data_IF_824160299412
#
_entry.id   IF_824160299412
#
_cell.length_a   1.000
_cell.length_b   1.000
_cell.length_c   1.000
_cell.angle_alpha   90.00
_cell.angle_beta   90.00
_cell.angle_gamma   90.00
#
_symmetry.space_group_name_H-M   'P 1'
#
loop_
_entity.id
_entity.type
_entity.pdbx_description
1 polymer ?
#
# COMPACT_ATOMS: atom_id res chain seq x y z
N UNK A 1 -32.55 -7.90 -16.54
CA UNK A 1 -30.56 -8.60 -16.83
C UNK A 1 -30.73 -10.30 -16.60
N UNK A 2 -30.10 -10.28 -17.60
CA UNK A 2 -29.66 -12.25 -17.94
C UNK A 2 -28.56 -12.58 -16.96
N UNK A 3 -28.57 -13.70 -16.27
CA UNK A 3 -27.33 -14.75 -15.09
C UNK A 3 -26.18 -14.13 -16.07
N UNK A 4 -25.86 -14.25 -17.01
CA UNK A 4 -24.79 -14.32 -17.69
C UNK A 4 -23.97 -12.71 -17.27
N UNK A 5 -25.19 -12.23 -17.45
CA UNK A 5 -24.39 -10.40 -17.99
C UNK A 5 -23.93 -10.15 -16.02
N UNK A 6 -25.08 -10.25 -15.50
CA UNK A 6 -24.54 -10.16 -14.00
C UNK A 6 -23.28 -11.09 -13.54
N UNK A 7 -23.05 -12.56 -13.85
CA UNK A 7 -21.73 -12.45 -13.84
C UNK A 7 -20.48 -12.30 -14.38
N UNK A 8 -20.41 -11.78 -15.65
CA UNK A 8 -19.91 -10.84 -16.68
C UNK A 8 -19.83 -9.45 -15.45
N UNK A 9 -20.55 -8.48 -15.26
CA UNK A 9 -20.26 -7.54 -14.70
C UNK A 9 -19.77 -7.46 -13.03
N UNK A 10 -20.26 -8.91 -12.11
CA UNK A 10 -19.42 -8.88 -10.51
C UNK A 10 -18.06 -9.48 -11.25
N UNK A 11 -17.85 -10.10 -12.13
CA UNK A 11 -16.39 -10.81 -12.32
C UNK A 11 -15.50 -9.50 -13.14
N UNK A 12 -16.06 -7.93 -13.80
CA UNK A 12 -15.15 -6.79 -13.46
C UNK A 12 -15.25 -6.26 -12.35
N UNK A 13 -16.64 -5.96 -11.64
CA UNK A 13 -16.07 -5.37 -10.61
C UNK A 13 -14.99 -6.27 -9.25
N UNK A 14 -15.30 -7.27 -9.91
CA UNK A 14 -14.10 -8.15 -8.73
C UNK A 14 -12.47 -8.05 -9.01
N UNK A 15 -12.40 -8.01 -10.19
CA UNK A 15 -10.89 -7.65 -10.79
C UNK A 15 -10.81 -6.01 -11.00
N UNK A 16 -11.51 -4.75 -11.03
CA UNK A 16 -11.14 -3.44 -11.05
C UNK A 16 -10.64 -2.57 -10.27
N UNK A 17 -10.68 -2.57 -8.93
CA UNK A 17 -10.20 -2.68 -7.72
C UNK A 17 -10.32 -1.42 -7.39
N UNK A 18 -11.47 -0.60 -7.87
CA UNK A 18 -11.90 0.56 -7.77
C UNK A 18 -12.34 1.06 -6.15
N UNK A 19 -12.36 2.28 -5.82
CA UNK A 19 -13.51 2.35 -4.77
C UNK A 19 -14.74 2.62 -4.79
N UNK A 20 -15.59 2.03 -3.92
CA UNK A 20 -16.94 2.13 -3.67
C UNK A 20 -17.84 2.82 -4.53
N UNK A 21 -17.36 4.37 -4.60
CA UNK A 21 -18.33 5.68 -5.21
C UNK A 21 -18.23 5.47 -6.83
N UNK A 22 -16.31 5.40 -7.17
CA UNK A 22 -16.32 4.77 -8.22
C UNK A 22 -16.81 3.61 -9.16
N UNK A 23 -16.81 2.87 -8.47
CA UNK A 23 -17.18 0.89 -8.53
C UNK A 23 -18.71 1.19 -9.32
N UNK A 24 -19.62 2.16 -7.90
CA UNK A 24 -21.38 1.70 -8.48
C UNK A 24 -21.34 2.39 -9.69
N UNK A 25 -20.59 3.60 -10.07
CA UNK A 25 -21.25 4.61 -10.98
C UNK A 25 -20.58 3.68 -12.55
N UNK A 26 -19.52 3.12 -12.06
CA UNK A 26 -18.75 2.61 -13.45
C UNK A 26 -19.67 1.39 -13.93
N UNK A 27 -20.10 0.73 -12.90
CA UNK A 27 -20.88 -0.45 -12.68
C UNK A 27 -22.19 -0.14 -13.78
N UNK A 28 -22.73 1.16 -13.07
CA UNK A 28 -23.94 1.42 -13.81
C UNK A 28 -23.86 1.94 -14.97
N UNK A 29 -22.51 2.85 -15.87
CA UNK A 29 -22.15 3.32 -16.98
C UNK A 29 -22.20 2.07 -17.74
N UNK A 30 -21.06 0.84 -17.31
CA UNK A 30 -21.38 -0.72 -18.35
C UNK A 30 -22.31 -1.18 -18.03
N UNK A 31 -23.59 -1.32 -17.77
CA UNK A 31 -24.62 -1.56 -17.99
C UNK A 31 -25.44 -0.85 -18.58
N UNK A 32 -25.54 0.55 -18.16
CA UNK A 32 -25.96 1.12 -19.21
C UNK A 32 -25.36 1.11 -20.97
N UNK A 33 -24.21 0.77 -20.73
CA UNK A 33 -23.52 0.52 -22.10
C UNK A 33 -23.91 -0.59 -23.31
N UNK A 34 -24.04 -1.67 -22.09
CA UNK A 34 -24.53 -2.97 -22.20
C UNK A 34 -25.63 -3.37 -22.54
N UNK A 35 -26.82 -2.50 -21.88
CA UNK A 35 -28.38 -2.53 -22.53
C UNK A 35 -28.57 -1.74 -23.32
N UNK A 36 -28.07 -0.13 -24.13
CA UNK A 36 -28.12 0.17 -25.18
C UNK A 36 -27.07 -0.53 -26.33
N UNK A 37 -26.24 -1.36 -26.20
CA UNK A 37 -25.78 -2.46 -27.18
C UNK A 37 -26.42 -3.76 -27.65
N UNK A 38 -27.20 -4.11 -26.52
CA UNK A 38 -28.30 -5.07 -26.24
C UNK A 38 -29.41 -4.99 -27.06
N UNK A 39 -29.49 -3.75 -26.94
CA UNK A 39 -31.00 -2.66 -28.05
C UNK A 39 -30.71 -2.52 -29.04
N UNK A 40 -29.38 -2.02 -29.18
CA UNK A 40 -29.24 -2.13 -31.07
C UNK A 40 -29.26 -3.42 -31.47
N UNK A 41 -27.97 -4.50 -30.85
CA UNK A 41 -28.23 -5.88 -31.60
C UNK A 41 -29.65 -6.35 -31.74
N UNK A 42 -30.96 -6.39 -30.85
CA UNK A 42 -31.86 -6.99 -31.20
C UNK A 42 -32.45 -6.29 -32.05
N UNK A 43 -32.74 -4.60 -32.33
CA UNK A 43 -32.79 -4.03 -33.31
C UNK A 43 -32.52 -4.66 -34.53
N UNK A 44 -31.16 -5.29 -34.58
CA UNK A 44 -31.32 -5.24 -36.26
C UNK A 44 -31.27 -7.04 -36.22
N UNK A 45 -32.20 -7.31 -35.97
CA UNK A 45 -32.66 -8.48 -36.12
C UNK A 45 -31.97 -10.04 -34.99
N UNK A 46 -31.09 -9.53 -34.41
CA UNK A 46 -30.48 -11.05 -33.33
C UNK A 46 -31.61 -11.31 -32.63
N UNK A 47 -31.60 -12.54 -32.56
CA UNK A 47 -32.00 -13.46 -31.08
C UNK A 47 -31.69 -12.69 -29.54
N UNK A 48 -32.69 -12.37 -28.94
CA UNK A 48 -32.07 -11.79 -27.49
C UNK A 48 -30.43 -13.01 -27.21
N UNK A 49 -30.59 -14.16 -27.06
CA UNK A 49 -29.22 -14.98 -27.13
C UNK A 49 -28.10 -14.45 -27.82
N UNK A 50 -28.60 -14.89 -29.51
CA UNK A 50 -27.11 -14.34 -29.93
C UNK A 50 -26.55 -12.35 -29.95
N UNK A 51 -27.60 -11.96 -29.61
CA UNK A 51 -27.17 -10.79 -29.49
C UNK A 51 -26.64 -10.42 -28.01
N UNK A 52 -26.50 -10.91 -26.88
CA UNK A 52 -26.21 -11.48 -25.72
C UNK A 52 -24.60 -12.14 -25.41
N UNK A 53 -24.28 -13.03 -26.82
CA UNK A 53 -23.59 -13.54 -26.75
C UNK A 53 -21.93 -13.00 -27.76
N UNK A 54 -22.90 -11.93 -29.09
CA UNK A 54 -21.74 -11.15 -29.29
C UNK A 54 -21.60 -9.84 -28.59
N UNK A 55 -22.37 -9.81 -28.45
CA UNK A 55 -22.03 -8.27 -26.67
C UNK A 55 -20.70 -8.32 -26.23
N UNK A 56 -21.07 -9.35 -25.46
CA UNK A 56 -20.00 -10.33 -24.45
C UNK A 56 -18.52 -10.31 -25.40
N UNK A 57 -18.53 -11.12 -26.99
CA UNK A 57 -17.62 -10.89 -27.83
C UNK A 57 -16.91 -9.50 -27.93
N UNK A 58 -17.95 -8.73 -28.48
CA UNK A 58 -17.37 -7.37 -28.71
C UNK A 58 -16.65 -6.79 -27.43
N UNK A 59 -17.15 -6.88 -26.16
CA UNK A 59 -16.50 -6.39 -24.99
C UNK A 59 -14.86 -6.72 -24.72
N UNK A 60 -15.04 -8.33 -25.03
CA UNK A 60 -13.62 -8.99 -24.59
C UNK A 60 -13.47 -9.54 -23.87
N UNK A 61 -12.31 -9.92 -22.70
CA UNK A 61 -12.27 -10.54 -21.88
C UNK A 61 -12.45 -9.81 -20.68
N UNK A 62 -12.95 -10.18 -19.82
CA UNK A 62 -13.03 -9.31 -18.37
C UNK A 62 -12.25 -8.59 -17.66
N UNK A 63 -11.17 -9.31 -18.23
CA UNK A 63 -9.53 -8.74 -17.41
C UNK A 63 -9.44 -7.54 -18.34
N UNK A 64 -8.91 -7.46 -19.68
CA UNK A 64 -8.78 -6.59 -20.21
C UNK A 64 -9.88 -5.32 -20.08
N UNK A 65 -10.79 -5.50 -19.91
CA UNK A 65 -12.17 -4.42 -19.53
C UNK A 65 -11.58 -3.92 -18.35
N UNK A 66 -11.67 -4.68 -17.06
CA UNK A 66 -10.79 -4.26 -16.39
C UNK A 66 -9.43 -3.61 -16.02
N UNK A 67 -8.82 -4.00 -16.97
CA UNK A 67 -7.09 -3.24 -16.68
C UNK A 67 -7.77 -1.72 -16.98
N UNK A 68 -8.37 -2.18 -17.86
CA UNK A 68 -8.48 -0.50 -19.18
C UNK A 68 -9.39 0.16 -18.07
N UNK A 69 -10.48 0.13 -17.71
CA UNK A 69 -11.03 0.46 -16.34
C UNK A 69 -10.00 0.95 -15.25
N UNK A 70 -8.96 0.50 -15.13
CA UNK A 70 -8.49 0.87 -13.67
C UNK A 70 -6.97 1.76 -14.33
N UNK A 71 -6.82 1.81 -15.44
CA UNK A 71 -5.96 2.36 -15.84
C UNK A 71 -6.40 3.73 -16.07
N UNK A 72 -8.17 3.97 -16.23
CA UNK A 72 -8.62 5.63 -16.49
C UNK A 72 -9.18 6.06 -14.98
N UNK A 73 -9.41 4.96 -14.47
CA UNK A 73 -9.86 5.54 -13.27
C UNK A 73 -8.35 5.78 -12.00
N UNK A 74 -7.55 4.83 -11.88
CA UNK A 74 -6.22 4.83 -11.22
C UNK A 74 -5.38 6.21 -11.32
N UNK A 75 -5.83 7.20 -11.26
CA UNK A 75 -4.85 8.38 -11.82
C UNK A 75 -5.76 9.39 -10.57
N UNK A 76 -4.71 9.60 -9.38
CA UNK A 76 -4.79 10.09 -8.25
C UNK A 76 -5.33 11.79 -8.94
N UNK A 77 -5.68 12.67 -8.35
CA UNK A 77 -5.78 14.24 -8.67
C UNK A 77 -4.82 14.81 -7.44
N UNK A 78 -4.47 15.92 -8.24
CA UNK A 78 -2.87 16.60 -7.17
C UNK A 78 -3.56 16.73 -6.06
N UNK A 79 -4.39 16.99 -5.88
CA UNK A 79 -4.76 16.87 -4.12
C UNK A 79 -4.49 15.58 -3.38
N UNK A 80 -4.57 14.68 -4.00
CA UNK A 80 -4.40 13.76 -3.04
C UNK A 80 -2.99 13.25 -3.20
N UNK A 81 -2.35 13.80 -4.42
CA UNK A 81 -0.50 13.64 -4.48
C UNK A 81 -0.25 14.33 -3.47
N UNK A 82 -0.79 15.66 -3.03
CA UNK A 82 -0.35 16.58 -1.86
C UNK A 82 -0.40 16.16 -0.73
N UNK A 83 -1.92 14.81 -0.11
CA UNK A 83 -2.13 15.06 0.90
C UNK A 83 -1.56 13.68 1.36
N UNK A 84 -0.94 12.56 0.39
CA UNK A 84 -0.01 11.65 0.55
C UNK A 84 1.26 11.69 0.47
N UNK A 85 1.87 12.76 0.05
CA UNK A 85 3.21 13.07 0.12
C UNK A 85 3.47 13.63 1.36
N UNK A 86 2.74 14.85 1.86
CA UNK A 86 2.44 15.58 3.15
C UNK A 86 3.41 15.49 4.11
N UNK A 87 3.28 13.55 4.72
CA UNK A 87 4.00 13.28 5.75
C UNK A 87 5.73 13.40 5.61
N UNK A 88 5.94 12.49 4.22
CA UNK A 88 7.12 12.71 3.77
C UNK A 88 7.54 14.01 3.87
N UNK A 89 7.07 15.22 3.38
CA UNK A 89 7.89 16.78 3.00
C UNK A 89 7.74 17.02 4.60
N UNK A 90 6.51 16.84 5.57
CA UNK A 90 6.89 17.30 6.89
C UNK A 90 8.08 16.86 7.60
N UNK A 91 8.30 15.37 7.42
CA UNK A 91 9.68 15.03 7.88
C UNK A 91 10.43 15.47 7.06
N UNK A 92 10.78 15.63 5.93
CA UNK A 92 11.81 15.82 5.46
C UNK A 92 12.00 17.18 6.02
N UNK A 93 11.36 18.39 6.24
CA UNK A 93 11.46 19.41 6.51
C UNK A 93 12.13 20.02 7.84
N UNK A 94 11.55 18.84 8.96
CA UNK A 94 11.94 18.84 10.08
C UNK A 94 13.62 18.34 10.27
N UNK A 95 13.61 17.44 9.92
CA UNK A 95 15.51 17.31 9.23
C UNK A 95 16.08 18.33 8.57
N UNK A 96 16.02 18.49 7.42
CA UNK A 96 16.21 19.34 6.66
C UNK A 96 16.44 21.33 7.55
N UNK A 97 15.24 21.37 8.25
CA UNK A 97 15.57 23.12 9.37
C UNK A 97 15.82 22.44 10.88
N UNK A 98 16.99 21.07 10.67
CA UNK A 98 17.51 21.26 12.10
C UNK A 98 15.92 20.94 13.45
N UNK A 99 14.65 21.10 12.90
CA UNK A 99 13.55 21.56 14.02
C UNK A 99 13.59 20.09 15.18
N UNK A 100 14.18 18.53 14.70
CA UNK A 100 14.02 17.55 15.16
C UNK A 100 14.61 17.36 16.37
N UNK A 101 16.34 19.05 17.01
CA UNK A 101 16.18 18.82 18.37
C UNK A 101 14.93 19.45 18.80
N UNK A 102 14.21 20.16 18.67
CA UNK A 102 13.19 20.71 19.40
C UNK A 102 12.22 19.66 19.80
N UNK A 103 11.97 18.59 21.01
CA UNK A 103 10.90 18.32 21.44
C UNK A 103 9.85 18.50 21.08
N UNK A 104 9.40 19.71 21.00
CA UNK A 104 8.18 20.31 20.66
C UNK A 104 7.39 20.19 19.20
N UNK A 105 8.15 20.34 18.37
CA UNK A 105 8.27 20.16 17.09
C UNK A 105 8.00 18.44 16.36
N UNK A 106 8.95 18.25 17.32
CA UNK A 106 8.49 16.61 16.98
C UNK A 106 7.06 16.00 17.35
N UNK A 107 7.01 16.32 18.52
CA UNK A 107 5.81 15.66 19.32
C UNK A 107 4.49 16.09 18.33
N UNK A 108 4.18 18.06 17.59
CA UNK A 108 3.87 18.18 16.98
C UNK A 108 3.33 17.34 15.60
N UNK A 109 4.29 16.94 15.37
CA UNK A 109 3.90 16.43 13.79
C UNK A 109 3.79 14.90 13.90
N UNK A 110 4.33 14.33 15.62
CA UNK A 110 3.40 12.87 16.21
C UNK A 110 1.86 13.17 15.95
N UNK A 111 1.39 13.74 16.94
CA UNK A 111 -0.12 14.33 17.34
C UNK A 111 -0.43 14.62 15.65
N UNK A 112 -0.24 15.27 14.94
CA UNK A 112 -0.80 15.60 13.61
C UNK A 112 -0.86 14.04 12.48
N UNK A 113 0.64 13.37 12.43
CA UNK A 113 0.49 12.20 11.82
C UNK A 113 -0.53 11.31 12.59
N UNK A 114 -0.69 11.30 14.07
CA UNK A 114 -1.82 9.99 14.55
C UNK A 114 -2.85 10.64 14.44
N UNK A 115 -3.72 11.99 14.84
CA UNK A 115 -4.90 12.26 14.24
C UNK A 115 -5.19 12.30 12.71
N UNK A 116 -4.65 12.39 11.70
CA UNK A 116 -4.64 12.17 10.19
C UNK A 116 -5.00 10.94 10.06
N UNK A 117 -3.61 10.07 10.80
CA UNK A 117 -3.93 8.88 10.42
C UNK A 117 -5.37 8.02 10.97
N UNK A 118 -5.75 8.26 12.05
CA UNK A 118 -7.27 7.93 12.58
C UNK A 118 -8.25 8.59 11.85
N UNK A 119 -7.71 9.89 11.50
CA UNK A 119 -9.13 10.84 10.47
C UNK A 119 -10.09 9.87 9.27
N UNK A 120 -8.05 9.55 8.65
CA UNK A 120 -8.42 8.81 7.80
C UNK A 120 -9.08 7.24 7.24
N UNK A 121 -8.78 7.00 8.95
CA UNK A 121 -9.07 5.78 8.70
C UNK A 121 -10.78 5.45 9.19
N UNK A 122 -11.43 6.52 9.59
CA UNK A 122 -12.46 6.79 10.17
C UNK A 122 -13.73 6.82 8.77
N UNK A 123 -12.81 7.78 7.86
CA UNK A 123 -13.79 8.50 6.87
C UNK A 123 -13.12 7.79 5.33
N UNK A 124 -14.02 6.34 5.21
CA UNK A 124 -13.84 5.57 3.73
C UNK A 124 -12.33 4.79 3.25
N UNK A 125 -11.34 5.52 4.07
CA UNK A 125 -10.27 5.31 3.59
C UNK A 125 -9.54 5.55 2.68
N UNK A 126 -9.39 6.75 2.26
CA UNK A 126 -8.61 7.68 1.23
C UNK A 126 -7.25 7.51 0.81
N UNK A 127 -7.07 7.13 -0.24
CA UNK A 127 -5.51 6.72 -1.15
C UNK A 127 -4.45 7.33 -0.61
N UNK A 128 -4.66 8.78 0.17
CA UNK A 128 -3.94 9.77 0.83
C UNK A 128 -3.55 8.96 2.08
N UNK A 129 -4.14 8.29 3.00
CA UNK A 129 -4.11 8.32 4.08
C UNK A 129 -3.49 7.32 4.54
N UNK A 130 -2.38 6.29 3.62
CA UNK A 130 -1.95 4.94 3.61
C UNK A 130 -0.72 5.72 3.75
N UNK A 131 -0.31 6.80 3.40
CA UNK A 131 0.87 7.39 3.37
C UNK A 131 1.22 7.76 5.41
N UNK A 132 0.59 8.35 6.04
CA UNK A 132 0.38 8.65 7.36
C UNK A 132 0.38 7.62 8.10
N UNK A 133 -0.47 6.07 7.91
CA UNK A 133 -0.56 5.56 8.55
C UNK A 133 0.85 4.38 8.48
N UNK A 134 1.29 4.97 7.50
CA UNK A 134 3.25 4.60 7.79
C UNK A 134 4.08 4.86 8.74
N UNK A 135 3.57 5.83 8.64
CA UNK A 135 4.08 6.67 9.92
C UNK A 135 4.14 6.80 11.32
N UNK A 136 2.25 6.60 11.31
CA UNK A 136 1.72 5.66 12.53
C UNK A 136 2.41 5.26 13.18
N UNK A 137 3.30 4.19 12.20
CA UNK A 137 4.12 3.03 13.20
C UNK A 137 5.65 4.02 13.95
N UNK A 138 6.06 4.87 13.62
CA UNK A 138 7.26 5.46 14.01
C UNK A 138 6.91 5.70 15.60
N UNK A 139 5.98 5.65 16.06
CA UNK A 139 5.61 6.09 17.69
C UNK A 139 5.45 4.65 18.05
N UNK A 140 4.88 3.89 17.15
CA UNK A 140 5.08 2.28 17.71
C UNK A 140 6.84 2.14 17.89
N UNK A 141 7.30 2.08 16.98
CA UNK A 141 8.59 1.74 17.13
C UNK A 141 9.59 2.11 18.05
N UNK A 142 9.03 3.36 18.58
CA UNK A 142 10.00 4.26 19.13
C UNK A 142 9.53 3.97 20.87
N UNK A 143 8.26 3.64 21.39
CA UNK A 143 7.88 3.15 22.79
C UNK A 143 8.22 1.35 22.58
N UNK A 144 8.48 0.78 21.48
CA UNK A 144 8.64 -0.48 21.07
C UNK A 144 10.66 -0.63 21.81
N UNK A 145 11.38 0.20 21.67
CA UNK A 145 12.64 0.89 21.76
C UNK A 145 12.81 1.00 23.00
N UNK A 146 12.33 2.07 23.42
CA UNK A 146 12.16 2.79 25.14
C UNK A 146 11.71 1.40 26.18
N UNK A 147 11.04 0.56 25.66
CA UNK A 147 10.90 -0.76 26.47
C UNK A 147 12.29 -1.56 26.68
N UNK A 148 12.72 -1.45 25.52
CA UNK A 148 14.71 -2.02 26.15
C UNK A 148 15.25 -1.56 26.92
N UNK A 149 14.81 -0.34 27.38
CA UNK A 149 15.68 0.73 28.26
C UNK A 149 15.42 0.54 29.85
N UNK A 150 13.92 0.35 29.58
CA UNK A 150 13.57 -0.11 31.21
C UNK A 150 14.89 -1.39 32.02
N UNK A 151 13.83 -0.99 33.38
CA UNK A 151 14.37 -1.67 34.03
C UNK A 151 14.32 -3.14 33.76
N UNK A 152 15.20 -4.26 34.02
CA UNK A 152 15.21 -5.47 33.67
C UNK A 152 14.16 -6.15 34.12
N UNK A 153 13.74 -5.77 34.96
CA UNK A 153 12.40 -6.50 35.67
C UNK A 153 11.10 -6.44 34.95
N UNK A 154 10.96 -4.62 34.99
CA UNK A 154 9.82 -4.34 33.74
C UNK A 154 9.71 -4.67 32.17
N UNK A 155 11.45 -4.40 31.87
CA UNK A 155 11.35 -4.73 30.12
C UNK A 155 10.95 -6.26 30.37
N UNK A 156 11.18 -7.57 30.97
CA UNK A 156 11.05 -8.91 31.00
C UNK A 156 9.04 -9.32 30.75
N UNK A 157 8.52 -8.34 31.15
CA UNK A 157 6.98 -8.51 31.68
C UNK A 157 6.55 -7.20 30.50
N UNK A 158 6.78 -6.62 29.79
CA UNK A 158 6.11 -5.66 28.69
C UNK A 158 6.13 -5.88 27.66
N UNK A 159 7.93 -6.39 27.28
CA UNK A 159 7.88 -6.91 25.90
C UNK A 159 7.47 -8.32 25.36
N UNK A 160 7.04 -9.46 26.08
CA UNK A 160 5.96 -10.03 25.66
C UNK A 160 4.44 -9.92 25.66
N UNK A 161 4.24 -8.74 26.21
CA UNK A 161 3.11 -8.38 26.40
C UNK A 161 2.90 -7.28 25.38
N UNK A 162 3.25 -6.16 24.87
CA UNK A 162 4.01 -5.07 23.76
C UNK A 162 3.72 -6.08 22.28
N UNK A 163 4.87 -7.16 22.22
CA UNK A 163 5.21 -7.90 21.27
C UNK A 163 4.38 -7.77 20.36
N UNK A 164 3.53 -8.81 20.73
CA UNK A 164 2.79 -9.84 20.28
C UNK A 164 0.87 -8.39 19.71
N UNK A 165 1.13 -7.64 20.53
CA UNK A 165 -0.13 -6.45 20.35
C UNK A 165 0.32 -5.48 19.24
N UNK A 166 1.83 -5.21 19.40
CA UNK A 166 2.47 -4.16 18.15
C UNK A 166 2.39 -5.48 16.44
N UNK A 167 2.55 -6.65 16.93
CA UNK A 167 2.75 -7.26 15.57
C UNK A 167 1.25 -7.82 14.99
N UNK A 168 0.26 -8.19 16.10
CA UNK A 168 -1.21 -8.05 15.70
C UNK A 168 -1.96 -6.75 14.94
N UNK A 169 -1.24 -5.85 15.47
CA UNK A 169 -1.81 -4.45 15.16
C UNK A 169 -1.01 -4.15 13.52
N UNK A 170 0.23 -4.32 13.44
CA UNK A 170 0.76 -4.06 12.24
C UNK A 170 0.18 -5.53 10.99
N UNK A 171 0.19 -6.36 11.72
CA UNK A 171 -0.75 -7.52 10.51
C UNK A 171 -1.96 -7.27 10.11
N UNK A 172 -2.87 -6.90 11.26
CA UNK A 172 -3.95 -5.72 10.60
C UNK A 172 -4.05 -4.77 10.04
N UNK A 173 -3.39 -4.01 9.87
CA UNK A 173 -2.82 -2.84 8.81
C UNK A 173 -2.28 -3.67 7.68
N UNK A 174 -1.71 -4.27 7.35
CA UNK A 174 -1.11 -4.88 6.39
C UNK A 174 -1.95 -6.18 5.62
N UNK A 175 -2.87 -7.38 6.11
CA UNK A 175 -4.21 -7.48 5.47
C UNK A 175 -5.31 -6.57 4.92
N UNK A 176 -5.31 -5.38 5.59
CA UNK A 176 -6.29 -4.47 5.52
C UNK A 176 -6.22 -3.40 4.30
N UNK A 177 -4.74 -3.24 4.05
CA UNK A 177 -4.14 -2.45 3.13
C UNK A 177 -4.06 -3.01 1.54
N UNK A 178 -3.81 -4.48 2.38
CA UNK A 178 -3.57 -5.39 1.17
C UNK A 178 -4.94 -6.27 0.32
N UNK A 179 -5.69 -5.96 1.47
CA UNK A 179 -7.46 -6.69 0.64
C UNK A 179 -7.74 -5.11 0.02
N UNK A 180 -7.16 -4.06 -0.36
CA UNK A 180 -7.46 -2.93 -1.44
C UNK A 180 -6.41 -3.23 -2.39
N UNK A 181 -5.01 -2.74 -2.27
CA UNK A 181 -4.13 -3.57 -3.60
C UNK A 181 -2.78 -3.21 -2.60
N UNK A 182 -2.05 -4.41 -3.28
CA UNK A 182 -0.80 -4.75 -2.71
C UNK A 182 0.62 -3.81 -2.78
N UNK A 183 -0.12 -2.86 -3.53
CA UNK A 183 0.87 -1.97 -4.12
C UNK A 183 0.75 -0.91 -2.95
N UNK A 184 0.11 -0.32 -2.61
CA UNK A 184 -0.39 0.62 -1.51
C UNK A 184 -0.04 0.37 -0.17
N UNK A 185 0.28 -1.26 -0.23
CA UNK A 185 1.04 -1.78 1.26
C UNK A 185 2.03 -1.62 0.85
N UNK A 186 2.99 -1.88 0.00
CA UNK A 186 4.11 -1.65 -0.46
C UNK A 186 4.71 -0.43 -0.32
N UNK A 187 4.34 0.68 -0.85
CA UNK A 187 4.22 2.14 -0.53
C UNK A 187 4.43 2.39 0.83
N UNK A 188 3.44 1.99 1.88
CA UNK A 188 3.43 2.28 3.26
C UNK A 188 4.27 1.68 3.99
N UNK A 189 4.66 0.81 3.59
CA UNK A 189 6.13 0.53 4.29
C UNK A 189 7.71 0.84 3.68
N UNK A 190 7.40 0.96 2.56
CA UNK A 190 8.83 1.61 1.86
C UNK A 190 9.40 2.55 2.92
N UNK A 191 8.94 3.77 3.68
CA UNK A 191 10.07 4.64 4.55
C UNK A 191 10.51 3.02 5.73
N UNK A 192 10.43 2.11 6.15
CA UNK A 192 10.66 1.50 7.02
C UNK A 192 12.06 0.99 6.90
N UNK A 193 12.34 0.54 6.01
CA UNK A 193 14.00 0.34 5.72
C UNK A 193 14.60 1.71 5.42
N UNK A 194 14.35 2.37 5.31
CA UNK A 194 14.87 3.91 5.30
C UNK A 194 15.06 4.74 6.17
N UNK A 195 14.14 4.15 7.08
CA UNK A 195 14.47 5.22 9.00
C UNK A 195 15.55 3.77 9.33
N UNK A 196 14.98 2.87 9.13
CA UNK A 196 16.05 1.45 10.21
C UNK A 196 17.79 1.48 9.20
N UNK A 197 17.84 2.19 7.83
CA UNK A 197 19.13 2.36 7.76
C UNK A 197 19.83 3.52 7.74
N UNK A 198 18.81 4.50 8.29
CA UNK A 198 19.84 5.66 8.97
C UNK A 198 19.83 5.86 9.87
N UNK A 199 18.86 5.26 10.72
CA UNK A 199 18.99 4.67 12.68
C UNK A 199 20.34 3.64 12.36
N UNK A 200 20.35 3.06 11.74
CA UNK A 200 22.11 1.87 11.98
C UNK A 200 23.02 2.84 11.89
N UNK A 201 23.10 3.52 10.64
CA UNK A 201 23.70 4.75 10.33
C UNK A 201 24.43 5.50 11.34
N UNK A 202 23.12 5.84 12.41
CA UNK A 202 23.57 7.18 13.47
C UNK A 202 23.81 6.39 14.59
N UNK A 203 23.05 4.90 15.04
CA UNK A 203 23.52 4.60 16.33
C UNK A 203 23.91 3.34 15.37
N UNK A 204 25.54 2.53 15.41
CA UNK A 204 26.18 1.17 14.48
C UNK A 204 25.58 0.62 16.00
N UNK A 205 25.62 0.72 17.05
CA UNK A 205 25.47 -0.38 18.30
C UNK A 205 24.21 -0.57 19.09
N UNK A 206 22.90 0.41 18.32
CA UNK A 206 22.13 -0.04 18.99
C UNK A 206 21.80 0.69 19.71
N UNK A 207 22.72 1.84 20.27
CA UNK A 207 22.31 2.29 21.71
C UNK A 207 22.27 4.18 21.49
N UNK A 208 21.38 4.80 21.93
CA UNK A 208 21.60 6.30 21.67
C UNK A 208 22.18 6.73 22.83
N UNK A 209 23.71 6.93 22.49
CA UNK A 209 24.58 8.00 23.44
C UNK A 209 24.84 9.52 23.27
N UNK A 210 25.18 9.92 24.09
CA UNK A 210 25.47 11.61 24.07
C UNK A 210 26.11 11.73 22.54
N UNK A 211 27.28 10.79 22.44
CA UNK A 211 28.08 10.42 21.27
C UNK A 211 27.37 10.52 19.51
N UNK A 212 26.19 10.44 19.62
CA UNK A 212 25.60 10.34 18.63
C UNK A 212 24.93 11.39 17.82
N UNK A 213 24.92 12.19 19.27
CA UNK A 213 24.06 13.80 18.61
C UNK A 213 25.41 14.13 17.47
N UNK A 214 26.19 14.28 17.47
CA UNK A 214 26.80 14.97 16.22
C UNK A 214 26.68 14.26 14.74
N UNK A 215 26.60 12.81 15.15
CA UNK A 215 26.25 12.16 13.97
C UNK A 215 25.08 12.25 12.91
N UNK A 216 24.05 12.44 14.34
CA UNK A 216 22.34 13.09 13.59
C UNK A 216 23.02 14.16 12.66
N UNK A 217 23.11 14.85 13.67
CA UNK A 217 23.99 16.79 12.72
C UNK A 217 24.09 16.22 11.34
N UNK A 218 25.79 15.25 11.14
CA UNK A 218 25.96 15.07 9.85
C UNK A 218 25.31 14.60 9.04
N UNK A 219 24.40 13.68 9.46
CA UNK A 219 23.48 12.53 8.44
C UNK A 219 21.60 13.72 8.01
N UNK A 220 21.59 14.65 8.80
CA UNK A 220 20.01 15.14 9.09
C UNK A 220 19.85 15.80 8.03
N UNK A 221 20.43 16.32 6.85
CA UNK A 221 20.28 17.10 5.46
C UNK A 221 20.22 15.48 4.75
N UNK A 222 20.79 14.27 4.75
CA UNK A 222 20.72 13.40 4.16
C UNK A 222 19.52 12.25 4.27
N UNK A 223 18.85 12.70 5.50
CA UNK A 223 17.82 11.84 5.59
C UNK A 223 16.59 12.81 5.46
N UNK A 224 16.60 14.22 5.49
CA UNK A 224 16.07 14.86 4.63
C UNK A 224 15.61 14.87 3.43
N UNK A 225 16.49 14.37 2.36
CA UNK A 225 16.59 14.53 0.43
C UNK A 225 16.06 13.15 0.80
N UNK A 226 16.45 11.86 1.58
CA UNK A 226 15.63 10.47 1.66
C UNK A 226 14.04 10.72 1.90
N UNK A 227 13.08 11.39 2.67
CA UNK A 227 11.95 11.90 2.73
C UNK A 227 11.76 12.33 1.54
N UNK A 228 12.10 13.53 1.23
CA UNK A 228 11.93 14.51 -0.10
C UNK A 228 11.58 13.40 -0.99
N UNK A 229 12.76 12.77 -1.38
CA UNK A 229 12.71 11.48 -2.76
C UNK A 229 11.51 10.43 -2.45
N UNK A 230 11.19 10.01 -1.45
CA UNK A 230 10.43 9.51 -0.98
C UNK A 230 8.98 10.48 -1.53
N UNK A 231 8.45 11.79 -0.86
CA UNK A 231 7.38 12.45 -1.19
C UNK A 231 7.16 12.21 -2.96
N UNK A 232 8.67 12.84 -3.81
CA UNK A 232 8.02 12.69 -4.86
C UNK A 232 8.17 11.23 -5.41
N UNK A 233 8.50 10.09 -4.80
CA UNK A 233 7.70 8.80 -5.19
C UNK A 233 6.56 9.04 -4.70
N UNK A 234 5.68 9.35 -4.55
CA UNK A 234 4.25 9.02 -3.90
C UNK A 234 3.80 9.98 -5.31
N UNK A 235 3.74 11.05 -4.97
CA UNK A 235 3.43 12.17 -6.02
C UNK A 235 3.27 11.07 -7.65
N UNK A 236 4.71 11.09 -8.02
CA UNK A 236 4.78 9.82 -9.28
C UNK A 236 4.01 8.88 -9.40
N UNK A 237 4.23 8.01 -8.50
CA UNK A 237 3.26 6.62 -8.21
C UNK A 237 1.99 7.18 -8.25
N UNK A 238 1.34 7.46 -7.91
CA UNK A 238 -0.49 8.54 -7.93
C UNK A 238 -0.51 8.39 -9.30
N UNK A 239 0.28 9.55 -9.91
CA UNK A 239 0.65 9.83 -11.12
C UNK A 239 0.67 8.93 -12.54
N UNK A 240 1.11 7.43 -11.89
CA UNK A 240 1.74 6.33 -13.30
C UNK A 240 0.58 5.74 -13.64
N UNK A 241 -0.14 5.44 -14.53
CA UNK A 241 -1.09 4.60 -14.96
C UNK A 241 -0.49 3.32 -14.81
N UNK A 242 0.10 2.84 -15.70
CA UNK A 242 0.78 1.69 -15.93
C UNK A 242 1.46 1.21 -14.32
N UNK A 243 0.69 -0.26 -14.01
CA UNK A 243 1.30 -1.11 -12.63
C UNK A 243 2.61 -1.42 -12.85
N UNK A 244 3.34 -2.07 -13.93
CA UNK A 244 4.33 -2.45 -14.08
C UNK A 244 5.40 -1.32 -13.72
N UNK A 245 5.27 0.15 -14.15
CA UNK A 245 6.01 1.24 -13.61
C UNK A 245 5.93 1.45 -12.51
N UNK A 246 4.83 1.39 -11.81
CA UNK A 246 4.82 1.48 -9.82
C UNK A 246 5.76 0.70 -9.42
N UNK A 247 6.13 -0.21 -9.94
CA UNK A 247 6.62 -1.53 -9.43
C UNK A 247 7.98 -1.09 -9.60
N UNK A 248 8.25 -0.62 -10.79
CA UNK A 248 9.47 -0.04 -11.17
C UNK A 248 9.80 0.80 -10.31
N UNK A 249 8.95 1.39 -10.02
CA UNK A 249 9.26 2.81 -9.27
C UNK A 249 9.52 2.94 -7.71
N UNK A 250 8.51 1.98 -7.20
CA UNK A 250 8.64 1.34 -6.04
C UNK A 250 10.19 0.93 -5.75
N UNK A 251 10.37 0.03 -6.09
CA UNK A 251 12.13 -0.37 -6.60
C UNK A 251 13.57 0.17 -6.41
N UNK A 252 13.11 1.04 -7.51
CA UNK A 252 14.30 2.32 -8.20
C UNK A 252 13.84 3.26 -7.09
N UNK A 253 13.20 3.52 -6.52
CA UNK A 253 12.82 4.51 -5.23
C UNK A 253 13.88 4.10 -4.32
N UNK A 254 13.45 2.45 -3.53
CA UNK A 254 14.01 1.96 -2.59
C UNK A 254 15.19 1.76 -2.66
N UNK A 255 15.26 1.30 -3.96
CA UNK A 255 17.03 1.38 -4.14
C UNK A 255 17.81 2.37 -4.06
N UNK A 256 17.92 3.47 -4.66
CA UNK A 256 18.72 4.85 -5.06
C UNK A 256 18.53 5.50 -3.21
N UNK A 257 17.20 5.13 -2.72
CA UNK A 257 17.53 5.72 -1.70
C UNK A 257 18.38 5.00 -0.02
N UNK A 258 17.91 3.79 -0.53
CA UNK A 258 19.60 2.65 0.12
C UNK A 258 20.84 2.94 -0.19
N UNK A 259 20.85 3.08 -1.61
CA UNK A 259 22.33 3.55 -1.98
C UNK A 259 22.54 4.73 -1.59
N UNK A 260 21.80 5.87 -1.51
CA UNK A 260 22.06 6.74 -0.60
C UNK A 260 22.30 7.20 0.94
N UNK A 261 22.44 6.39 1.57
CA UNK A 261 22.43 5.80 2.76
C UNK A 261 24.02 4.91 2.81
N UNK A 262 23.66 4.25 1.67
CA UNK A 262 25.31 3.02 1.95
C UNK A 262 26.38 4.29 1.92
N UNK A 263 26.28 5.24 0.55
CA UNK A 263 27.16 6.60 -0.03
C UNK A 263 27.73 7.07 1.18
N UNK A 264 26.63 7.95 1.91
CA UNK A 264 26.97 8.79 3.11
C UNK A 264 27.37 8.80 4.16
N UNK A 265 27.27 6.91 4.43
CA UNK A 265 27.71 6.28 5.30
C UNK A 265 29.70 6.22 5.42
N UNK A 266 30.03 6.23 4.16
CA UNK A 266 31.45 5.88 4.14
C UNK A 266 31.70 4.88 4.71
N UNK A 267 31.27 4.00 4.05
CA UNK A 267 32.19 2.42 4.50
C UNK A 267 31.63 2.13 5.72
N UNK A 268 31.09 3.12 6.75
CA UNK A 268 30.38 2.62 8.11
C UNK A 268 29.25 1.74 8.44
N UNK A 269 28.75 1.32 7.18
CA UNK A 269 27.84 0.31 7.32
C UNK A 269 28.22 -1.44 7.42
N UNK A 270 28.38 -1.75 8.27
CA UNK A 270 29.33 -3.34 7.78
C UNK A 270 28.36 -3.88 6.57
N UNK A 271 29.32 -4.32 5.46
CA UNK A 271 28.53 -5.20 4.47
C UNK A 271 27.26 -6.21 4.69
N UNK A 272 27.78 -6.75 5.57
CA UNK A 272 26.08 -7.90 6.27
C UNK A 272 25.21 -6.76 6.49
N UNK A 273 25.32 -5.82 6.98
CA UNK A 273 24.08 -4.95 7.20
C UNK A 273 23.28 -4.39 6.44
N UNK A 274 24.07 -4.48 5.39
CA UNK A 274 23.51 -3.88 3.89
C UNK A 274 22.91 -4.22 3.26
N UNK A 275 23.42 -5.55 3.34
CA UNK A 275 22.56 -7.02 2.52
C UNK A 275 21.31 -7.43 3.47
N UNK A 276 21.31 -7.15 4.99
CA UNK A 276 20.20 -7.45 5.46
C UNK A 276 18.72 -6.09 5.16
N UNK A 277 19.79 -5.16 4.73
CA UNK A 277 18.78 -4.22 4.52
C UNK A 277 18.13 -3.98 3.34
N UNK A 278 18.88 -4.42 2.44
CA UNK A 278 18.23 -5.12 1.26
C UNK A 278 17.48 -6.36 0.78
N UNK A 279 17.85 -6.81 1.78
CA UNK A 279 16.56 -8.28 2.12
C UNK A 279 15.13 -7.71 2.98
N UNK A 280 15.64 -6.51 3.68
CA UNK A 280 14.09 -6.28 4.47
C UNK A 280 13.09 -5.21 3.45
N UNK A 281 14.34 -4.88 2.65
CA UNK A 281 13.43 -3.81 1.39
C UNK A 281 12.92 -4.80 0.62
N UNK A 282 13.27 -6.11 0.09
CA UNK A 282 12.69 -6.65 -1.23
C UNK A 282 11.51 -7.26 -0.26
N UNK A 283 12.21 -8.44 1.15
CA UNK A 283 10.81 -8.29 1.91
C UNK A 283 9.61 -7.75 1.84
N UNK A 284 9.81 -6.41 2.62
CA UNK A 284 8.39 -5.35 2.27
C UNK A 284 7.64 -5.26 1.23
N UNK A 285 8.58 -5.22 -0.22
CA UNK A 285 8.12 -5.35 -1.41
C UNK A 285 7.33 -6.62 -2.00
N UNK A 286 7.62 -7.87 -1.49
CA UNK A 286 6.77 -9.07 -2.10
C UNK A 286 6.29 -9.92 -0.90
N UNK A 287 6.40 -9.34 0.35
CA UNK A 287 5.18 -10.21 1.47
C UNK A 287 3.72 -9.61 0.71
N UNK A 288 3.40 -8.16 0.89
CA UNK A 288 1.94 -7.89 0.41
C UNK A 288 1.79 -8.90 -0.83
N UNK A 289 2.12 -8.96 -1.84
CA UNK A 289 1.38 -9.67 -3.56
C UNK A 289 1.61 -11.14 -3.03
N UNK A 290 2.42 -11.78 -2.18
CA UNK A 290 2.75 -13.22 -1.63
C UNK A 290 1.00 -13.48 -1.16
N UNK A 291 1.07 -12.47 0.21
CA UNK A 291 0.02 -12.49 0.96
C UNK A 291 -1.65 -12.54 0.33
N UNK A 292 -1.48 -11.42 -1.09
CA UNK A 292 -2.74 -10.85 -1.41
C UNK A 292 -3.27 -12.46 -2.44
N UNK A 293 -2.08 -13.44 -2.58
CA UNK A 293 -1.94 -14.63 -3.44
C UNK A 293 -2.84 -15.84 -2.33
N UNK A 294 -2.23 -15.57 -1.28
CA UNK A 294 -2.68 -16.67 -0.04
C UNK A 294 -4.20 -16.38 0.62
N UNK A 295 -4.71 -14.88 0.41
CA UNK A 295 -6.43 -14.43 0.96
C UNK A 295 -6.84 -14.59 -0.42
N UNK A 296 -6.60 -14.29 -1.38
CA UNK A 296 -7.43 -15.00 -2.58
C UNK A 296 -7.44 -15.97 -2.89
N UNK A 297 -6.55 -17.25 -2.74
CA UNK A 297 -6.67 -18.82 -2.38
C UNK A 297 -7.90 -19.12 -1.25
N UNK A 298 -7.67 -18.89 -0.20
CA UNK A 298 -8.16 -19.23 0.79
C UNK A 298 -10.00 -18.66 0.77
N UNK A 299 -10.34 -17.59 -0.23
CA UNK A 299 -11.77 -17.40 -0.97
C UNK A 299 -12.17 -18.02 -1.73
N UNK A 300 -11.29 -18.90 -3.13
CA UNK A 300 -11.77 -19.45 -3.66
C UNK A 300 -12.28 -20.94 -3.51
N UNK A 301 -11.69 -20.81 -2.39
CA UNK A 301 -12.45 -22.86 -1.60
C UNK A 301 -13.62 -22.55 -1.32
N UNK A 302 -14.19 -21.51 -0.60
CA UNK A 302 -15.47 -21.00 -0.29
C UNK A 302 -16.27 -21.08 -1.04
N UNK A 303 -15.79 -20.09 -2.87
CA UNK A 303 -16.81 -20.30 -4.20
C UNK A 303 -16.95 -21.56 -4.12
N UNK A 304 -15.86 -22.72 -4.37
CA UNK A 304 -16.39 -24.05 -4.81
C UNK A 304 -17.10 -24.78 -4.04
N UNK A 305 -17.66 -24.42 -2.55
CA UNK A 305 -18.50 -24.90 -2.22
C UNK A 305 -20.34 -24.43 -2.40
N UNK A 306 -19.98 -23.10 -3.25
CA UNK A 306 -21.26 -22.19 -3.42
C UNK A 306 -22.08 -22.53 -4.59
N UNK A 307 -21.80 -23.25 -5.65
CA UNK A 307 -22.23 -23.88 -6.55
C UNK A 307 -23.63 -24.65 -6.56
N UNK A 308 -24.53 -23.72 -6.97
CA UNK A 308 -25.79 -24.52 -6.57
C UNK A 308 -25.47 -26.25 -7.66
N UNK A 309 -26.16 -27.10 -7.20
CA UNK A 309 -25.55 -28.78 -7.70
C UNK A 309 -26.31 -28.27 -9.36
N UNK A 310 -25.84 -28.63 -10.32
CA UNK A 310 -26.20 -28.46 -11.41
C UNK A 310 -27.78 -29.40 -11.85
N UNK A 311 -29.04 -28.86 -12.21
CA UNK A 311 -29.68 -29.50 -12.50
C UNK A 311 -29.75 -30.41 -13.28
N UNK A 312 -29.93 -31.79 -13.42
CA UNK A 312 -30.31 -32.48 -14.67
C UNK A 312 -29.20 -32.61 -15.36
N UNK A 313 -28.23 -33.83 -15.17
CA UNK A 313 -27.90 -35.20 -16.09
C UNK A 313 -29.26 -36.00 -15.86
N UNK A 314 -30.14 -35.96 -17.00
CA UNK A 314 -30.56 -36.77 -17.26
C UNK A 314 -30.27 -38.24 -17.70
N UNK A 315 -30.14 -39.54 -16.37
CA UNK A 315 -30.61 -41.05 -16.62
C UNK A 315 -31.02 -41.16 -17.71
N UNK A 316 -30.04 -41.79 -18.73
CA UNK A 316 -30.79 -42.43 -19.86
C UNK A 316 -29.65 -43.62 -19.90
N UNK A 317 -30.65 -44.60 -19.87
CA UNK A 317 -30.42 -46.15 -19.52
C UNK A 317 -30.09 -47.27 -18.28
#
# INVERSE_FOLDING_TARGET
MTPELIQYLENIRYNSKLNRADETELISELETHIEDKLRELTESGLSPEEAIKTCLGEMGSTRLVARQIYEAYSQGSWRQVLMASLPHLLFGLLFALNWWQYPFWVSVLLVLTLATAVYGWWHDKPTWAFSWLGYSLIPVLAVGILLLYLPKGWSLLALPLYFPLALWWLFRIIVQTTRRDWLFSSLMLLPLPIIIGWFLAVSPTGKLTEFNLPRVYGFAPWIGMSFIALALTIGAFIRVRQRWLRIGLLAASGLSTLTLVVYYTTGRLNTPTFLGLVMVMWGVLLVPPVLERYLRSGRGIIWRHRKPPRPGLKQAA
#
